data_IF_470138344472
#
_entry.id   IF_470138344472
#
_cell.length_a   1.000
_cell.length_b   1.000
_cell.length_c   1.000
_cell.angle_alpha   90.00
_cell.angle_beta   90.00
_cell.angle_gamma   90.00
#
_symmetry.space_group_name_H-M   'P 1'
#
loop_
_entity.id
_entity.type
_entity.pdbx_description
1 polymer ?
#
# COMPACT_ATOMS: atom_id res chain seq x y z
N UNK A 1 6.61 -0.82 6.95
CA UNK A 1 5.98 -1.99 6.67
C UNK A 1 5.03 -2.55 6.95
N UNK A 2 3.93 -3.08 6.39
CA UNK A 2 2.69 -3.27 6.65
C UNK A 2 2.71 -4.73 7.48
N UNK A 3 3.27 -5.63 6.67
CA UNK A 3 3.22 -6.89 7.42
C UNK A 3 4.20 -7.15 8.64
N UNK A 4 5.27 -6.31 8.85
CA UNK A 4 6.07 -6.30 9.78
C UNK A 4 4.87 -6.06 11.09
N UNK A 5 3.98 -4.98 10.67
CA UNK A 5 3.45 -4.33 11.81
C UNK A 5 2.14 -5.38 12.00
N UNK A 6 1.50 -6.09 11.42
CA UNK A 6 0.49 -6.81 11.33
C UNK A 6 1.54 -8.18 12.75
N UNK A 7 2.49 -8.69 11.89
CA UNK A 7 3.40 -9.77 12.81
C UNK A 7 3.07 -9.14 14.19
N UNK A 8 3.36 -7.96 14.61
CA UNK A 8 4.33 -7.52 15.68
C UNK A 8 2.79 -6.99 17.18
N UNK A 9 1.59 -6.83 15.51
CA UNK A 9 0.44 -6.41 16.37
C UNK A 9 -0.16 -7.52 17.21
N UNK A 10 0.10 -9.19 16.22
CA UNK A 10 -0.72 -10.24 16.20
C UNK A 10 0.42 -10.59 17.57
N UNK A 11 1.77 -10.43 17.26
CA UNK A 11 2.43 -11.10 18.67
C UNK A 11 2.08 -10.83 20.14
N UNK A 12 1.71 -9.28 20.04
CA UNK A 12 1.36 -8.89 21.23
C UNK A 12 0.11 -8.91 22.35
N UNK A 13 -0.61 -9.53 21.38
CA UNK A 13 -2.31 -10.20 21.41
C UNK A 13 -3.40 -9.64 21.67
N UNK A 14 -2.51 -8.35 20.88
CA UNK A 14 -4.17 -7.52 20.45
C UNK A 14 -4.78 -8.10 19.49
N UNK A 15 -5.03 -9.12 18.88
CA UNK A 15 -6.13 -9.70 17.48
C UNK A 15 -7.04 -10.63 18.82
N UNK A 16 -8.31 -10.19 18.55
CA UNK A 16 -9.39 -10.84 18.42
C UNK A 16 -10.06 -11.60 17.56
N UNK A 17 -10.56 -12.27 17.62
CA UNK A 17 -11.67 -12.90 16.59
C UNK A 17 -12.86 -11.97 15.63
N UNK A 18 -12.99 -11.13 16.56
CA UNK A 18 -14.05 -9.78 15.70
C UNK A 18 -12.80 -8.57 15.29
N UNK A 19 -12.07 -8.85 15.50
CA UNK A 19 -10.86 -7.38 14.87
C UNK A 19 -11.60 -7.58 13.62
N UNK A 20 -11.95 -6.31 12.92
CA UNK A 20 -12.15 -5.79 11.82
C UNK A 20 -10.65 -5.44 11.23
N UNK A 21 -10.58 -5.13 9.98
CA UNK A 21 -9.68 -4.90 8.67
C UNK A 21 -10.64 -3.85 8.19
N UNK A 22 -10.25 -2.50 8.05
CA UNK A 22 -10.47 -1.42 7.12
C UNK A 22 -9.73 -1.24 6.20
N UNK A 23 -10.42 -0.33 5.08
CA UNK A 23 -9.71 0.22 4.04
C UNK A 23 -10.66 1.32 3.55
N UNK A 24 -9.90 2.46 3.20
CA UNK A 24 -10.62 3.33 2.69
C UNK A 24 -9.94 3.70 1.18
N UNK A 25 -10.75 3.86 0.39
CA UNK A 25 -10.38 4.57 -1.13
C UNK A 25 -10.31 6.17 -0.85
N UNK A 26 -9.70 7.29 -1.55
CA UNK A 26 -10.23 8.82 -1.10
C UNK A 26 -10.64 8.98 -3.02
N UNK A 27 -11.76 8.92 -3.01
CA UNK A 27 -11.84 9.70 -4.58
C UNK A 27 -11.65 11.07 -5.02
N UNK A 28 -11.15 10.78 -6.09
CA UNK A 28 -9.92 11.59 -6.32
C UNK A 28 -9.32 12.58 -6.07
N UNK A 29 -8.62 12.46 -5.30
CA UNK A 29 -7.85 12.89 -4.09
C UNK A 29 -7.08 14.00 -4.75
N UNK A 30 -6.33 14.25 -5.66
CA UNK A 30 -5.92 15.31 -6.27
C UNK A 30 -6.56 16.53 -7.17
N UNK A 31 -7.51 15.67 -8.00
CA UNK A 31 -8.70 16.43 -9.00
C UNK A 31 -9.90 17.61 -8.04
N UNK A 32 -9.53 16.84 -6.70
CA UNK A 32 -10.90 17.53 -6.05
C UNK A 32 -10.12 18.28 -4.61
N UNK A 33 -9.08 18.55 -4.60
CA UNK A 33 -8.29 19.15 -3.51
C UNK A 33 -8.96 20.65 -3.84
N UNK A 34 -9.60 21.55 -2.58
CA UNK A 34 -9.64 22.72 -2.36
C UNK A 34 -8.54 23.87 -2.14
N UNK A 35 -8.24 24.25 -3.28
CA UNK A 35 -6.95 25.22 -3.79
C UNK A 35 -6.42 25.84 -2.89
N UNK A 36 -7.35 26.89 -2.60
CA UNK A 36 -7.06 28.21 -1.06
C UNK A 36 -7.36 27.54 0.28
N UNK A 37 -8.08 26.60 0.68
CA UNK A 37 -7.77 25.41 1.86
C UNK A 37 -6.74 24.88 1.88
N UNK A 38 -6.44 24.02 0.71
CA UNK A 38 -4.97 23.44 0.84
C UNK A 38 -3.36 24.16 1.01
N UNK A 39 -3.90 25.62 0.36
CA UNK A 39 -2.42 26.56 0.96
C UNK A 39 -2.33 26.96 2.25
N UNK A 40 -3.70 26.71 2.53
CA UNK A 40 -3.91 26.87 4.30
C UNK A 40 -3.46 26.12 4.83
N UNK A 41 -3.58 24.63 4.69
CA UNK A 41 -3.58 23.65 5.48
C UNK A 41 -1.59 23.32 4.93
N UNK A 42 -0.76 23.77 4.13
CA UNK A 42 -0.05 24.42 3.69
C UNK A 42 1.25 25.08 4.84
N UNK A 43 0.20 26.33 4.84
CA UNK A 43 0.76 27.25 5.70
C UNK A 43 0.70 26.66 7.36
N UNK A 44 -0.23 25.99 7.72
CA UNK A 44 -0.55 25.53 9.27
C UNK A 44 0.47 23.99 9.25
N UNK A 45 0.56 22.95 8.32
CA UNK A 45 1.74 22.54 8.75
C UNK A 45 3.02 22.75 8.86
N UNK A 46 3.73 23.56 7.80
CA UNK A 46 4.58 24.51 7.92
C UNK A 46 5.16 25.02 9.65
N UNK A 47 4.07 25.52 9.92
CA UNK A 47 4.24 26.69 11.42
C UNK A 47 3.94 25.16 12.08
N UNK A 48 3.49 24.41 12.00
CA UNK A 48 3.37 23.51 13.29
C UNK A 48 4.57 22.58 13.08
N UNK A 49 4.93 22.08 11.93
CA UNK A 49 6.75 21.80 12.00
C UNK A 49 7.74 22.80 11.76
N UNK A 50 7.73 23.73 12.96
CA UNK A 50 8.51 25.14 13.30
C UNK A 50 9.27 25.69 12.22
N UNK A 51 9.21 25.86 10.79
CA UNK A 51 9.70 26.06 9.59
C UNK A 51 8.91 27.57 9.34
N UNK A 52 10.01 28.26 9.96
CA UNK A 52 9.82 29.83 8.99
C UNK A 52 10.25 30.11 7.46
N UNK A 53 11.47 28.91 7.35
CA UNK A 53 12.13 29.13 5.64
C UNK A 53 12.27 27.35 5.65
N UNK A 54 12.00 27.00 4.43
CA UNK A 54 12.37 26.09 3.84
C UNK A 54 13.52 26.10 2.90
N UNK A 55 14.56 25.50 3.14
CA UNK A 55 16.31 25.73 2.45
C UNK A 55 16.22 27.25 2.17
N UNK A 56 16.01 28.11 3.00
CA UNK A 56 16.75 29.40 3.30
C UNK A 56 15.27 30.60 2.79
N UNK A 57 14.19 29.84 1.80
CA UNK A 57 13.06 30.03 1.07
C UNK A 57 11.95 30.38 2.55
N UNK A 58 11.62 31.96 2.31
CA UNK A 58 10.31 32.29 3.34
C UNK A 58 8.97 31.41 3.01
N UNK A 59 8.21 31.28 4.48
CA UNK A 59 7.16 30.46 3.82
C UNK A 59 6.04 31.32 3.12
N UNK A 60 6.62 32.61 3.13
CA UNK A 60 5.42 33.47 2.32
C UNK A 60 5.53 32.95 0.91
N UNK A 61 6.78 32.95 0.36
CA UNK A 61 7.17 33.34 -0.97
C UNK A 61 6.91 31.43 -1.32
N UNK A 62 6.83 30.36 -0.44
CA UNK A 62 6.33 29.02 -0.46
C UNK A 62 5.39 29.24 -0.90
N UNK A 63 4.11 30.03 -0.13
CA UNK A 63 2.39 29.89 -0.27
C UNK A 63 2.31 30.52 -1.92
N UNK A 64 3.34 31.74 -2.24
CA UNK A 64 3.05 32.48 -3.39
C UNK A 64 3.22 31.53 -4.28
N UNK A 65 4.20 30.77 -4.54
CA UNK A 65 4.82 29.84 -5.83
C UNK A 65 3.75 28.50 -5.80
N UNK A 66 3.28 27.86 -4.45
CA UNK A 66 2.31 27.19 -4.24
C UNK A 66 1.15 27.99 -4.88
N UNK A 67 0.25 28.61 -4.77
CA UNK A 67 -0.46 29.48 -5.27
C UNK A 67 -0.25 28.86 -6.57
N UNK A 68 0.45 30.12 -7.43
CA UNK A 68 0.80 29.70 -8.76
C UNK A 68 0.45 28.23 -9.01
N UNK A 69 1.30 27.41 -8.71
CA UNK A 69 1.20 26.33 -9.25
C UNK A 69 -0.17 25.47 -9.17
N UNK A 70 -0.92 25.57 -8.20
CA UNK A 70 -2.15 25.00 -8.16
C UNK A 70 -3.22 26.00 -8.87
N UNK A 71 -3.15 26.94 -8.92
CA UNK A 71 -4.22 27.70 -9.58
C UNK A 71 -4.27 27.79 -11.10
N UNK A 72 -2.69 28.04 -11.67
CA UNK A 72 -2.30 28.31 -13.21
C UNK A 72 -2.36 27.16 -14.25
N UNK A 73 -3.33 26.00 -13.30
CA UNK A 73 -3.48 24.55 -14.28
C UNK A 73 -4.13 24.77 -15.50
N UNK A 74 -3.73 24.66 -16.81
CA UNK A 74 -4.24 25.29 -18.18
C UNK A 74 -3.44 24.18 -18.74
N UNK A 75 -4.94 23.48 -19.69
CA UNK A 75 -4.90 21.90 -20.49
C UNK A 75 -5.27 22.60 -21.50
N UNK A 76 -5.27 21.50 -22.84
CA UNK A 76 -6.05 21.25 -23.74
C UNK A 76 -6.71 20.19 -24.04
N UNK A 77 -8.43 20.25 -24.27
CA UNK A 77 -9.22 19.26 -24.42
C UNK A 77 -9.74 18.90 -25.47
N UNK A 78 -10.19 18.68 -26.80
CA UNK A 78 -10.70 18.41 -27.95
C UNK A 78 -10.64 19.64 -28.40
N UNK A 79 -9.25 20.40 -28.77
CA UNK A 79 -8.58 21.73 -29.18
C UNK A 79 -9.00 22.61 -27.94
N UNK A 80 -9.61 23.05 -27.18
CA UNK A 80 -10.04 23.75 -26.18
C UNK A 80 -9.25 24.02 -25.26
N UNK A 81 -9.33 25.39 -24.64
CA UNK A 81 -8.55 25.91 -23.24
C UNK A 81 -9.14 25.35 -22.53
N UNK A 82 -8.76 24.75 -21.41
CA UNK A 82 -9.46 24.38 -20.04
C UNK A 82 -8.75 25.33 -18.85
N UNK A 83 -8.96 25.70 -18.13
CA UNK A 83 -8.28 26.03 -16.73
C UNK A 83 -8.98 24.97 -15.29
N UNK A 84 -7.98 24.55 -14.80
CA UNK A 84 -8.69 23.88 -13.62
C UNK A 84 -8.88 24.65 -12.58
N UNK A 85 -10.23 25.02 -12.11
CA UNK A 85 -10.46 25.79 -11.15
C UNK A 85 -10.65 25.07 -9.75
N UNK A 86 -10.45 23.44 -9.34
CA UNK A 86 -10.47 22.96 -8.21
C UNK A 86 -9.26 22.12 -8.53
N UNK A 87 -8.82 21.51 -6.95
CA UNK A 87 -7.83 20.53 -7.51
C UNK A 87 -6.39 20.94 -8.02
N UNK A 88 -5.54 20.13 -8.30
CA UNK A 88 -4.67 20.45 -9.04
C UNK A 88 -4.08 19.30 -10.22
N UNK A 89 -2.87 19.64 -10.74
CA UNK A 89 -2.95 19.00 -12.16
C UNK A 89 -2.61 17.45 -11.92
N UNK A 90 -2.96 16.42 -12.09
CA UNK A 90 -2.05 14.88 -11.74
C UNK A 90 -1.06 15.07 -12.52
N UNK A 91 -0.15 14.35 -11.71
CA UNK A 91 1.12 14.13 -12.22
C UNK A 91 2.05 15.75 -11.70
N UNK A 92 1.50 16.54 -11.25
CA UNK A 92 2.29 17.36 -10.82
C UNK A 92 3.26 16.86 -8.91
N UNK A 93 4.64 16.94 -9.25
CA UNK A 93 4.89 16.50 -8.06
C UNK A 93 4.68 17.28 -6.92
N UNK A 94 4.28 18.75 -7.12
CA UNK A 94 4.09 19.45 -5.92
C UNK A 94 2.55 19.31 -5.52
N UNK A 95 1.37 18.69 -6.26
CA UNK A 95 0.62 18.51 -5.62
C UNK A 95 0.00 16.85 -5.09
N UNK A 96 1.14 16.42 -5.49
CA UNK A 96 1.44 14.81 -4.94
C UNK A 96 1.25 15.09 -3.51
N UNK A 97 2.69 16.45 -2.70
CA UNK A 97 3.11 16.53 -2.14
C UNK A 97 2.00 17.68 -1.07
N UNK A 98 1.48 18.33 -1.65
CA UNK A 98 -0.15 19.16 -1.43
C UNK A 98 -1.03 18.18 -0.69
N UNK A 99 -1.12 17.22 -1.05
CA UNK A 99 -2.36 16.60 -1.13
C UNK A 99 -2.19 15.26 0.14
N UNK A 100 -1.23 15.01 0.52
CA UNK A 100 -0.78 14.55 1.70
C UNK A 100 -1.07 15.24 2.71
N UNK A 101 0.04 16.45 2.03
CA UNK A 101 -0.08 17.53 3.77
C UNK A 101 -1.66 17.85 4.22
N UNK A 102 -2.50 17.78 2.78
CA UNK A 102 -4.17 18.27 3.44
C UNK A 102 -4.52 17.24 4.16
N UNK A 103 -4.32 15.63 3.07
CA UNK A 103 -4.46 14.59 4.66
C UNK A 103 -3.85 14.64 5.75
N UNK A 104 -2.66 14.56 6.06
CA UNK A 104 -2.30 15.24 7.33
C UNK A 104 -3.25 16.08 8.11
N UNK A 105 -3.97 16.59 7.89
CA UNK A 105 -4.59 16.98 8.58
C UNK A 105 -5.89 16.76 8.77
N UNK A 106 -6.79 15.97 7.79
CA UNK A 106 -7.81 15.50 7.98
C UNK A 106 -7.80 13.55 8.70
N UNK A 107 -6.92 13.37 8.56
CA UNK A 107 -6.09 11.91 9.48
C UNK A 107 -6.23 12.15 10.76
N UNK A 108 -5.97 13.20 11.23
CA UNK A 108 -5.50 13.38 12.52
C UNK A 108 -6.30 12.77 13.43
N UNK A 109 -7.60 12.76 13.43
CA UNK A 109 -8.72 12.42 14.91
C UNK A 109 -8.69 10.72 14.43
N UNK A 110 -8.41 10.51 12.92
CA UNK A 110 -8.29 8.83 12.68
C UNK A 110 -6.99 8.29 13.53
N UNK A 111 -5.94 8.84 12.98
CA UNK A 111 -4.56 8.78 13.23
C UNK A 111 -4.73 8.43 15.03
N UNK A 112 -4.77 9.49 15.48
CA UNK A 112 -5.16 9.53 17.22
C UNK A 112 -5.26 8.81 17.75
N UNK A 113 -6.82 7.94 17.21
CA UNK A 113 -7.63 7.18 17.84
C UNK A 113 -7.17 5.68 17.53
N UNK A 114 -6.58 5.43 16.74
CA UNK A 114 -5.96 4.15 16.57
C UNK A 114 -4.73 4.06 17.07
N UNK A 115 -3.77 5.18 17.11
CA UNK A 115 -2.63 5.19 18.15
C UNK A 115 -3.28 4.70 19.53
N UNK A 116 -4.03 5.65 20.62
CA UNK A 116 -4.46 5.16 21.19
C UNK A 116 -4.82 4.13 22.01
N UNK A 117 -5.69 3.36 20.80
CA UNK A 117 -5.89 1.96 20.92
C UNK A 117 -4.92 0.56 20.77
N UNK A 118 -3.30 1.13 20.63
CA UNK A 118 -2.49 0.52 19.63
C UNK A 118 -2.68 -0.27 18.46
N UNK A 119 -3.71 0.17 18.10
CA UNK A 119 -4.34 -0.58 16.72
C UNK A 119 -3.26 0.25 15.10
N UNK A 120 -3.68 -0.67 14.08
CA UNK A 120 -2.41 -0.52 12.78
C UNK A 120 -3.26 1.16 12.24
N UNK A 121 -2.94 1.81 11.84
CA UNK A 121 -3.00 3.15 10.87
C UNK A 121 -2.01 2.91 9.88
N UNK A 122 -2.04 2.64 8.31
CA UNK A 122 -1.29 3.03 7.98
C UNK A 122 -1.81 3.58 6.16
N UNK A 123 -0.91 4.10 5.58
CA UNK A 123 -2.16 5.43 4.46
C UNK A 123 -0.58 5.44 3.28
N UNK A 124 -1.48 4.73 2.15
CA UNK A 124 -0.09 5.23 0.91
C UNK A 124 -0.98 6.23 -0.08
N UNK A 125 -0.84 6.81 0.08
CA UNK A 125 -1.21 8.54 -0.83
C UNK A 125 -2.84 8.07 -0.59
N UNK A 126 -3.39 7.78 -1.43
CA UNK A 126 -5.03 7.97 -1.62
C UNK A 126 -5.62 6.29 -0.87
N UNK A 127 -4.93 5.47 -0.87
CA UNK A 127 -5.48 4.31 -0.39
C UNK A 127 -5.04 3.97 1.47
N UNK A 128 -5.80 4.18 2.48
CA UNK A 128 -5.99 3.95 3.61
C UNK A 128 -5.81 2.71 3.92
N UNK A 129 -5.54 2.22 5.08
CA UNK A 129 -5.67 0.86 6.06
C UNK A 129 -5.94 0.81 7.34
N UNK A 130 -6.76 0.52 8.38
CA UNK A 130 -6.40 -0.22 9.34
C UNK A 130 -7.23 -0.82 10.20
N UNK A 131 -6.79 -1.33 11.20
CA UNK A 131 -7.33 -2.80 11.99
C UNK A 131 -8.20 -1.91 12.97
N UNK A 132 -9.03 -2.12 13.33
CA UNK A 132 -10.25 -2.39 14.32
C UNK A 132 -10.55 -3.15 15.47
N UNK A 133 -10.72 -3.28 16.74
CA UNK A 133 -11.49 -4.38 17.62
C UNK A 133 -12.81 -3.54 18.34
N UNK A 134 -12.78 -2.31 17.47
CA UNK A 134 -13.96 -1.62 18.09
C UNK A 134 -15.52 -3.01 17.56
N UNK A 135 -16.83 -2.38 17.86
CA UNK A 135 -18.04 -2.57 17.72
C UNK A 135 -18.39 -1.82 16.07
N UNK A 136 -18.84 -3.14 14.97
CA UNK A 136 -19.28 -2.26 13.57
C UNK A 136 -19.67 -0.83 13.69
N UNK A 137 -20.59 -0.41 14.61
CA UNK A 137 -21.49 0.32 14.56
C UNK A 137 -20.51 1.67 15.11
N UNK A 138 -19.64 1.26 15.96
CA UNK A 138 -18.73 2.65 16.28
C UNK A 138 -17.82 2.85 14.98
N UNK A 139 -17.39 1.77 14.41
CA UNK A 139 -16.34 1.85 13.57
C UNK A 139 -16.99 3.11 11.81
N UNK A 140 -18.35 2.50 11.84
CA UNK A 140 -19.31 2.69 11.04
C UNK A 140 -19.44 4.23 11.40
N UNK A 141 -19.77 4.66 12.60
CA UNK A 141 -19.89 6.16 12.99
C UNK A 141 -18.45 7.05 12.70
N UNK A 142 -17.55 6.11 13.03
CA UNK A 142 -16.09 6.99 12.89
C UNK A 142 -15.60 7.42 11.66
N UNK A 143 -16.09 6.15 10.80
CA UNK A 143 -15.98 6.82 8.95
C UNK A 143 -17.00 7.53 8.53
N UNK A 144 -18.16 7.70 8.83
CA UNK A 144 -19.33 8.50 8.47
C UNK A 144 -19.01 10.34 8.93
N UNK A 145 -18.52 10.34 10.01
CA UNK A 145 -17.57 11.19 10.70
C UNK A 145 -15.95 11.74 9.75
N UNK A 146 -15.45 11.07 9.39
CA UNK A 146 -14.43 11.17 8.38
C UNK A 146 -15.45 11.85 7.15
N UNK A 147 -15.94 10.85 6.60
CA UNK A 147 -16.61 11.35 5.09
C UNK A 147 -17.48 12.20 5.03
N UNK A 148 -17.78 12.93 6.17
CA UNK A 148 -18.22 14.27 6.35
C UNK A 148 -17.38 15.61 6.63
N UNK A 149 -15.78 15.28 7.06
CA UNK A 149 -14.90 16.03 7.29
C UNK A 149 -15.13 17.70 6.23
N UNK A 150 -14.96 16.85 5.26
CA UNK A 150 -15.16 17.85 4.18
C UNK A 150 -16.21 17.90 2.97
N UNK A 151 -16.60 18.26 2.22
CA UNK A 151 -17.45 18.29 0.77
C UNK A 151 -16.59 17.78 -0.13
N UNK A 152 -15.61 17.50 -0.45
CA UNK A 152 -15.35 18.04 -1.89
C UNK A 152 -14.27 16.30 -1.84
N UNK A 153 -13.95 15.88 -0.36
CA UNK A 153 -13.26 15.17 -0.18
C UNK A 153 -14.31 13.70 0.26
N UNK A 154 -14.12 12.73 -0.32
CA UNK A 154 -15.16 11.71 -0.54
C UNK A 154 -14.16 9.88 -0.20
N UNK A 155 -14.60 9.45 1.05
CA UNK A 155 -14.15 7.94 0.99
C UNK A 155 -15.18 6.82 0.97
N UNK A 156 -14.66 5.96 0.09
CA UNK A 156 -15.11 4.73 -0.12
C UNK A 156 -14.61 3.44 0.92
N UNK A 157 -15.36 3.43 1.58
CA UNK A 157 -15.12 2.23 2.99
C UNK A 157 -15.27 1.00 2.30
N UNK A 158 -14.68 -0.10 2.66
CA UNK A 158 -14.88 -1.56 3.10
C UNK A 158 -13.93 -1.94 4.20
N UNK A 159 -15.19 -2.93 4.89
CA UNK A 159 -15.01 -3.14 6.18
C UNK A 159 -15.15 -4.73 6.02
N UNK A 160 -14.16 -5.50 6.78
CA UNK A 160 -14.63 -6.61 7.09
C UNK A 160 -13.60 -7.76 7.49
N UNK A 161 -13.18 -9.09 7.60
CA UNK A 161 -12.60 -9.92 8.44
C UNK A 161 -11.63 -10.25 7.03
N UNK A 162 -11.48 -10.06 6.08
CA UNK A 162 -10.76 -10.02 4.91
C UNK A 162 -10.96 -9.25 3.77
N UNK A 163 -9.79 -8.42 3.34
CA UNK A 163 -9.43 -7.15 2.50
C UNK A 163 -8.42 -7.37 1.79
N UNK A 164 -8.28 -6.78 0.75
CA UNK A 164 -7.55 -6.47 -0.31
C UNK A 164 -6.40 -5.23 0.36
N UNK A 165 -5.35 -4.66 0.61
CA UNK A 165 -4.96 -3.64 0.29
C UNK A 165 -3.64 -3.60 -0.03
N UNK A 166 -3.53 -2.79 -1.14
CA UNK A 166 -2.92 -2.83 -1.91
C UNK A 166 -2.35 -4.06 -3.24
N UNK A 167 -1.08 -4.54 -2.81
CA UNK A 167 -0.43 -6.30 -3.10
C UNK A 167 -0.86 -7.48 -2.09
N UNK A 168 -1.42 -6.92 -0.70
CA UNK A 168 -1.72 -7.95 0.16
C UNK A 168 -2.98 -8.09 0.44
N UNK A 169 -3.15 -9.47 0.61
CA UNK A 169 -4.59 -9.55 1.09
C UNK A 169 -5.10 -10.24 2.37
N UNK A 170 -5.26 -9.78 3.47
CA UNK A 170 -5.21 -9.64 4.42
C UNK A 170 -6.61 -10.48 5.36
N UNK A 171 -6.44 -11.38 6.21
CA UNK A 171 -7.63 -12.15 6.22
C UNK A 171 -7.14 -12.99 7.96
N UNK A 172 -8.35 -12.55 8.94
CA UNK A 172 -8.40 -12.44 10.14
C UNK A 172 -9.62 -14.22 10.24
N UNK A 173 -8.59 -14.91 10.48
CA UNK A 173 -9.48 -16.72 10.73
C UNK A 173 -9.34 -16.71 12.18
N UNK A 174 -10.60 -16.06 12.83
CA UNK A 174 -11.26 -15.98 14.18
C UNK A 174 -9.72 -15.81 15.19
N UNK A 175 -9.37 -14.50 14.41
CA UNK A 175 -8.16 -14.17 15.48
C UNK A 175 -6.62 -14.14 15.05
N UNK A 176 -6.68 -15.24 14.33
CA UNK A 176 -5.23 -15.72 13.63
C UNK A 176 -5.20 -14.78 11.94
N UNK A 177 -4.12 -13.42 11.75
CA UNK A 177 -4.16 -12.66 10.69
C UNK A 177 -3.18 -14.00 9.94
N UNK A 178 -3.32 -13.95 8.87
CA UNK A 178 -2.80 -14.33 7.53
C UNK A 178 -2.93 -13.64 6.51
N UNK A 179 -2.22 -13.70 5.51
CA UNK A 179 -1.68 -12.47 4.48
C UNK A 179 -1.21 -13.76 3.22
N UNK A 180 -1.94 -13.35 1.78
CA UNK A 180 -1.29 -13.31 0.65
C UNK A 180 -0.83 -12.63 -0.18
N UNK A 181 -0.72 -13.01 -1.44
CA UNK A 181 -0.49 -11.87 -2.98
C UNK A 181 -2.08 -11.67 -2.70
N UNK A 182 -2.20 -10.52 -3.08
CA UNK A 182 -3.56 -10.00 -3.47
C UNK A 182 -3.61 -9.83 -5.37
N UNK A 183 -4.16 -10.32 -6.02
CA UNK A 183 -4.16 -10.31 -7.43
C UNK A 183 -5.55 -9.69 -7.68
N UNK A 184 -5.64 -8.04 -8.23
CA UNK A 184 -6.60 -7.43 -8.40
C UNK A 184 -7.05 -8.25 -9.82
N UNK A 185 -8.80 -8.84 -9.90
CA UNK A 185 -9.25 -9.59 -10.85
C UNK A 185 -9.23 -9.00 -12.35
N UNK A 186 -8.75 -9.56 -12.99
CA UNK A 186 -8.29 -9.50 -14.54
C UNK A 186 -8.73 -10.06 -15.46
N UNK A 187 -9.63 -10.15 -16.64
CA UNK A 187 -9.57 -10.96 -17.79
C UNK A 187 -8.38 -12.64 -17.94
N UNK A 188 -7.34 -11.49 -17.52
CA UNK A 188 -5.57 -12.52 -18.32
C UNK A 188 -4.74 -12.14 -17.38
N UNK A 189 -3.92 -12.82 -16.89
CA UNK A 189 -2.94 -12.75 -16.36
C UNK A 189 -1.91 -12.38 -16.75
N UNK A 190 -2.40 -10.92 -17.31
CA UNK A 190 -0.78 -10.77 -18.30
C UNK A 190 0.30 -9.91 -17.63
N UNK A 191 1.52 -10.14 -18.07
CA UNK A 191 2.64 -9.42 -17.69
C UNK A 191 3.24 -9.25 -18.97
N UNK A 192 4.55 -8.60 -18.74
CA UNK A 192 5.50 -8.59 -20.30
C UNK A 192 5.16 -9.64 -20.86
N UNK A 193 4.72 -10.01 -22.50
CA UNK A 193 5.53 -11.48 -23.01
C UNK A 193 6.50 -11.57 -23.24
N UNK A 194 7.01 -12.97 -22.92
CA UNK A 194 8.59 -13.25 -23.14
C UNK A 194 9.06 -13.40 -24.84
N UNK A 195 7.90 -12.92 -25.76
CA UNK A 195 8.35 -12.59 -27.24
C UNK A 195 8.49 -10.89 -27.73
N UNK A 196 8.73 -10.15 -26.49
CA UNK A 196 8.58 -8.82 -26.27
C UNK A 196 9.80 -8.12 -26.82
N UNK A 197 10.09 -7.20 -27.51
CA UNK A 197 11.91 -6.92 -27.06
C UNK A 197 11.98 -5.65 -26.31
N UNK A 198 11.81 -6.27 -25.28
CA UNK A 198 12.32 -6.13 -23.82
C UNK A 198 14.34 -6.74 -24.01
N UNK A 199 14.70 -6.15 -22.63
CA UNK A 199 16.32 -6.36 -22.56
C UNK A 199 16.18 -7.88 -21.63
N UNK A 200 16.86 -9.14 -21.67
CA UNK A 200 16.68 -10.36 -21.24
C UNK A 200 16.66 -9.84 -19.59
N UNK A 201 17.36 -9.23 -19.09
CA UNK A 201 17.06 -8.83 -17.50
C UNK A 201 15.55 -8.33 -17.07
N UNK A 202 15.00 -7.95 -17.61
CA UNK A 202 13.06 -7.55 -17.60
C UNK A 202 12.89 -9.03 -16.87
N UNK A 203 13.22 -9.81 -17.84
CA UNK A 203 11.91 -11.10 -17.75
C UNK A 203 12.70 -11.83 -16.61
N UNK A 204 14.00 -11.86 -16.02
CA UNK A 204 14.69 -12.30 -15.00
C UNK A 204 14.22 -11.36 -13.84
N UNK A 205 14.09 -10.14 -14.40
CA UNK A 205 13.54 -9.57 -12.62
C UNK A 205 12.14 -9.49 -12.40
N UNK A 206 10.92 -10.02 -13.51
CA UNK A 206 9.71 -9.92 -13.55
C UNK A 206 9.54 -11.03 -12.31
N UNK A 207 10.24 -11.85 -12.88
CA UNK A 207 10.24 -13.50 -12.16
C UNK A 207 11.14 -13.27 -10.49
N UNK A 208 11.75 -12.41 -10.47
CA UNK A 208 12.44 -12.52 -9.32
C UNK A 208 11.43 -11.54 -8.33
N UNK A 209 11.04 -10.21 -8.75
CA UNK A 209 10.50 -9.98 -8.25
C UNK A 209 8.50 -10.47 -7.47
N UNK A 210 8.40 -11.46 -8.64
CA UNK A 210 6.87 -12.12 -8.05
C UNK A 210 7.28 -13.13 -7.02
N UNK A 211 8.21 -13.96 -7.22
CA UNK A 211 8.78 -14.85 -6.15
C UNK A 211 9.21 -14.36 -4.92
N UNK A 212 9.92 -12.77 -4.54
CA UNK A 212 10.27 -11.98 -3.81
C UNK A 212 8.53 -11.86 -2.85
N UNK A 213 7.96 -11.03 -3.80
CA UNK A 213 6.84 -10.85 -3.39
C UNK A 213 5.56 -11.96 -2.83
N UNK A 214 5.85 -12.99 -3.60
CA UNK A 214 5.46 -14.20 -3.34
C UNK A 214 5.97 -14.98 -1.23
N UNK A 215 7.07 -14.68 -1.35
CA UNK A 215 7.56 -14.87 -0.12
C UNK A 215 7.62 -13.99 0.80
N UNK A 216 7.39 -12.59 0.61
CA UNK A 216 7.08 -11.48 1.76
C UNK A 216 5.47 -11.28 2.25
N UNK A 217 4.48 -11.99 1.06
CA UNK A 217 3.39 -11.44 1.71
C UNK A 217 2.57 -13.08 2.08
N UNK A 218 2.95 -14.33 1.80
CA UNK A 218 2.50 -15.34 2.32
C UNK A 218 3.14 -15.29 3.91
N UNK A 219 1.79 -15.65 4.50
CA UNK A 219 2.18 -16.25 6.28
C UNK A 219 2.74 -17.24 6.47
N UNK A 220 2.17 -18.40 5.89
CA UNK A 220 2.35 -19.71 5.29
C UNK A 220 3.51 -20.04 4.68
N UNK A 221 4.09 -21.18 4.39
CA UNK A 221 5.09 -22.08 3.50
C UNK A 221 3.92 -22.63 2.81
N UNK A 222 2.78 -22.97 2.80
CA UNK A 222 1.18 -23.25 1.90
C UNK A 222 0.93 -22.46 0.71
N UNK A 223 0.67 -21.10 1.57
CA UNK A 223 0.09 -20.57 0.72
C UNK A 223 1.45 -19.60 -0.08
N UNK A 224 2.59 -19.75 -0.08
CA UNK A 224 4.00 -19.79 -0.63
C UNK A 224 3.89 -20.58 -1.77
N UNK A 225 3.97 -21.73 -1.09
CA UNK A 225 3.50 -22.48 -2.59
C UNK A 225 2.60 -22.77 -3.22
N UNK A 226 1.57 -21.90 -3.27
CA UNK A 226 -0.06 -21.91 -4.13
C UNK A 226 0.42 -20.45 -4.73
N UNK A 227 0.87 -19.46 -4.36
CA UNK A 227 1.20 -18.29 -5.07
C UNK A 227 2.49 -19.24 -6.38
N UNK A 228 3.33 -19.58 -5.30
CA UNK A 228 4.40 -19.84 -6.58
C UNK A 228 3.95 -20.62 -7.63
N UNK A 229 2.80 -21.63 -7.89
CA UNK A 229 2.10 -22.63 -8.60
C UNK A 229 0.95 -21.27 -9.58
N UNK A 230 0.78 -20.51 -8.92
CA UNK A 230 0.02 -19.63 -9.52
C UNK A 230 0.94 -18.65 -10.60
N UNK A 231 2.16 -18.44 -10.25
CA UNK A 231 3.35 -17.67 -10.78
C UNK A 231 3.64 -18.23 -12.00
N UNK A 232 4.12 -19.19 -11.78
CA UNK A 232 4.19 -20.58 -13.09
C UNK A 232 3.43 -20.44 -13.67
N UNK A 233 2.18 -20.73 -13.91
CA UNK A 233 1.11 -20.57 -14.66
C UNK A 233 0.99 -19.27 -15.49
N UNK A 234 1.31 -18.42 -14.84
CA UNK A 234 0.99 -17.52 -15.54
C UNK A 234 2.46 -17.13 -16.16
N UNK A 235 3.97 -17.35 -15.67
CA UNK A 235 4.69 -16.90 -16.48
C UNK A 235 4.43 -18.50 -17.93
N UNK A 236 4.32 -19.08 -17.63
CA UNK A 236 3.71 -20.36 -19.02
C UNK A 236 2.77 -19.82 -20.12
N UNK A 237 1.58 -18.81 -19.25
CA UNK A 237 0.73 -18.31 -20.12
C UNK A 237 1.62 -17.12 -21.14
N UNK A 238 2.34 -16.82 -20.73
CA UNK A 238 2.69 -15.65 -21.24
C UNK A 238 4.24 -15.99 -22.03
N UNK A 239 4.28 -17.11 -22.62
CA UNK A 239 5.34 -17.84 -23.39
C UNK A 239 6.70 -17.60 -22.82
N UNK A 240 6.76 -17.82 -21.49
CA UNK A 240 8.34 -18.05 -20.93
C UNK A 240 8.66 -19.24 -20.73
N UNK A 241 9.72 -19.95 -21.40
CA UNK A 241 10.09 -21.27 -20.96
C UNK A 241 9.82 -22.36 -19.83
N UNK A 242 9.84 -23.60 -19.99
CA UNK A 242 9.04 -24.22 -18.50
C UNK A 242 10.88 -24.65 -17.98
N UNK A 243 12.00 -24.33 -18.63
CA UNK A 243 12.86 -24.30 -17.64
C UNK A 243 13.56 -22.98 -16.64
N UNK A 244 13.23 -21.52 -17.02
CA UNK A 244 12.87 -20.10 -16.99
C UNK A 244 11.97 -20.70 -15.78
N UNK A 245 10.76 -21.67 -15.75
CA UNK A 245 9.64 -21.75 -15.33
C UNK A 245 9.83 -22.55 -13.89
N UNK A 246 11.06 -23.15 -14.25
CA UNK A 246 11.17 -24.24 -12.91
C UNK A 246 12.76 -23.52 -12.57
N UNK A 247 11.94 -22.34 -11.23
CA UNK A 247 12.56 -22.15 -10.61
C UNK A 247 13.75 -22.54 -9.32
N UNK A 248 13.66 -24.22 -9.38
CA UNK A 248 14.44 -24.78 -8.38
C UNK A 248 15.76 -23.84 -7.75
N UNK A 249 16.45 -23.41 -8.59
CA UNK A 249 17.74 -22.79 -8.46
C UNK A 249 17.73 -21.00 -7.95
N UNK A 250 16.92 -20.80 -8.54
CA UNK A 250 16.55 -19.56 -8.09
C UNK A 250 16.23 -19.02 -7.07
N UNK A 251 15.00 -20.28 -6.52
CA UNK A 251 14.18 -20.09 -5.53
C UNK A 251 15.14 -19.97 -4.21
N UNK A 252 16.21 -20.86 -4.26
CA UNK A 252 17.20 -20.41 -3.05
C UNK A 252 18.66 -19.66 -3.44
N UNK A 253 18.51 -18.75 -4.44
CA UNK A 253 19.30 -18.13 -4.59
C UNK A 253 18.53 -16.57 -3.92
N UNK A 254 17.28 -16.09 -4.60
CA UNK A 254 16.16 -15.70 -3.75
C UNK A 254 15.96 -15.65 -2.40
N UNK A 255 15.79 -17.08 -1.57
CA UNK A 255 15.94 -16.98 -0.77
C UNK A 255 16.97 -16.42 0.44
N UNK A 256 18.17 -17.13 -0.15
CA UNK A 256 19.65 -16.57 0.57
C UNK A 256 19.87 -15.23 0.12
N UNK A 257 19.53 -14.65 -0.43
CA UNK A 257 19.66 -12.75 -0.41
C UNK A 257 18.83 -12.16 0.22
N UNK A 258 17.32 -12.75 0.70
CA UNK A 258 16.62 -12.34 1.46
C UNK A 258 16.64 -12.65 2.59
N UNK A 259 17.00 -14.39 3.13
CA UNK A 259 17.38 -14.40 4.60
C UNK A 259 18.96 -13.93 5.60
N UNK A 260 19.73 -13.34 4.39
CA UNK A 260 20.59 -12.81 4.73
C UNK A 260 21.12 -11.22 5.04
N UNK A 261 19.51 -10.78 3.91
CA UNK A 261 19.03 -9.48 4.63
C UNK A 261 18.62 -8.87 5.26
N UNK A 262 17.65 -9.88 5.42
CA UNK A 262 16.12 -9.59 6.29
C UNK A 262 16.45 -10.67 7.66
N UNK A 263 16.10 -10.33 8.78
CA UNK A 263 15.57 -11.18 9.96
C UNK A 263 14.50 -11.31 10.30
N UNK A 264 13.48 -11.21 9.27
CA UNK A 264 11.67 -11.26 9.29
C UNK A 264 12.04 -13.07 9.30
N UNK A 265 12.29 -13.80 8.92
CA UNK A 265 12.13 -15.04 8.53
C UNK A 265 12.97 -16.38 9.25
N UNK A 266 13.57 -15.94 10.51
CA UNK A 266 14.11 -16.58 11.37
C UNK A 266 13.32 -16.82 12.13
N UNK A 267 12.63 -15.87 12.47
CA UNK A 267 11.36 -16.68 13.60
C UNK A 267 10.44 -16.97 13.38
N UNK A 268 10.12 -17.14 11.88
CA UNK A 268 9.08 -17.80 11.26
C UNK A 268 9.20 -19.71 11.44
N UNK A 269 10.56 -19.29 10.85
CA UNK A 269 10.79 -21.17 11.03
C UNK A 269 11.58 -21.61 12.95
N UNK A 270 12.12 -21.07 13.39
CA UNK A 270 12.40 -21.25 14.55
C UNK A 270 11.20 -22.11 15.87
N UNK A 271 9.69 -20.97 15.59
CA UNK A 271 9.05 -21.50 16.13
C UNK A 271 8.72 -23.13 16.09
N UNK A 272 8.83 -23.32 15.39
CA UNK A 272 8.66 -25.09 14.29
C UNK A 272 9.54 -25.93 14.65
N UNK A 273 10.61 -26.00 15.55
CA UNK A 273 11.34 -26.78 15.92
C UNK A 273 10.91 -28.40 16.23
N UNK A 274 10.50 -28.99 15.69
CA UNK A 274 11.36 -30.62 15.73
C UNK A 274 10.90 -31.18 14.65
N UNK A 275 12.11 -31.44 13.77
CA UNK A 275 12.57 -31.59 12.34
C UNK A 275 11.76 -31.21 11.42
N UNK A 276 13.08 -30.39 10.36
CA UNK A 276 12.79 -30.23 9.03
C UNK A 276 13.98 -29.53 8.96
N UNK A 277 15.10 -30.28 8.09
CA UNK A 277 16.04 -29.51 7.05
C UNK A 277 15.75 -28.19 5.89
N UNK A 278 15.73 -27.15 6.41
CA UNK A 278 15.10 -26.07 5.89
C UNK A 278 15.28 -25.54 4.44
N UNK A 279 16.29 -26.34 4.16
CA UNK A 279 16.76 -26.05 2.37
C UNK A 279 15.92 -27.13 1.54
N UNK A 280 15.91 -28.19 1.95
CA UNK A 280 15.20 -29.80 1.08
C UNK A 280 13.68 -29.54 1.18
N UNK A 281 13.54 -28.93 1.84
CA UNK A 281 11.73 -29.16 1.86
C UNK A 281 10.94 -27.88 1.34
N UNK A 282 12.08 -27.21 0.92
CA UNK A 282 11.27 -26.13 0.15
C UNK A 282 11.36 -25.96 -1.61
N UNK A 283 11.85 -27.27 -1.49
CA UNK A 283 12.65 -27.46 -3.07
C UNK A 283 11.68 -28.99 -3.59
N UNK A 284 11.06 -29.62 -2.68
CA UNK A 284 10.59 -30.88 -2.83
C UNK A 284 9.49 -30.77 -3.46
#
# INVERSE_FOLDING_TARGET
DLIRRLETYAANGYRKPTTCLCTLDITDLYTMLPQEESLNVLMEFLHYSGYQKVKGIPCDAIRKSAHLVITENLFIYEKNFYKQIIGGAMGSAFILRLANIFMWKLEKELVHRQEASNEIYDRYIDDIFFISNQSLDIINEMLDEANNFHSNIKLVRQIGTNLPFLHVYIENKNGTLTTSVYHKEAPEPHIVPFKSDHPRHVFKNIIETALLRAMRYSSTLDIFHQERRSIQLMLLYNGYEQSLANYKEDVHRVWNEVFNKTSIMATKLIGNRNNCNTAEELVS
#
